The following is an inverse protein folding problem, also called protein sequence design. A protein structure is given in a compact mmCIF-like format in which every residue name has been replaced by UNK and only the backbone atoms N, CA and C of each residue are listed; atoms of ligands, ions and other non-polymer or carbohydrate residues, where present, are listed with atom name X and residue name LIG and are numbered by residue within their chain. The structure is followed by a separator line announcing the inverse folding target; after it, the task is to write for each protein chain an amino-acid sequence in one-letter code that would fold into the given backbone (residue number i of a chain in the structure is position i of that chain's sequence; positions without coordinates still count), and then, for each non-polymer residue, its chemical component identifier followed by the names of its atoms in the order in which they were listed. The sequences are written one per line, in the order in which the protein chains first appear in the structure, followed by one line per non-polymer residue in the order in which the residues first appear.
data_IF_153772372203
#
_entry.id   IF_153772372203
#
_cell.length_a   1.000
_cell.length_b   1.000
_cell.length_c   1.000
_cell.angle_alpha   90.00
_cell.angle_beta   90.00
_cell.angle_gamma   90.00
#
_symmetry.space_group_name_H-M   'P 1'
#
loop_
_entity.id
_entity.type
_entity.pdbx_description
1 polymer ?
#
# COMPACT_ATOMS: atom_id res chain seq x y z
N UNK A 1 -4.27 26.60 1.02
CA UNK A 1 -3.19 25.84 0.92
C UNK A 1 -3.55 24.18 -0.10
N UNK A 2 -4.57 24.36 -0.46
CA UNK A 2 -4.95 23.01 -1.27
C UNK A 2 -5.02 23.33 -2.83
N UNK A 3 -5.20 24.69 -2.85
CA UNK A 3 -5.06 25.00 -4.21
C UNK A 3 -3.82 25.22 -4.74
N UNK A 4 -2.70 25.99 -4.18
CA UNK A 4 -1.61 25.42 -4.43
C UNK A 4 -0.92 24.17 -4.86
N UNK A 5 -1.00 22.99 -4.22
CA UNK A 5 -0.17 22.01 -4.51
C UNK A 5 -1.05 21.62 -5.87
N UNK A 6 -2.60 21.21 -5.95
CA UNK A 6 -3.05 21.29 -7.63
C UNK A 6 -2.82 21.73 -9.01
N UNK A 7 -2.58 22.79 -8.23
CA UNK A 7 -2.26 23.91 -9.59
C UNK A 7 -0.72 23.72 -9.45
N UNK A 8 0.16 23.81 -8.67
CA UNK A 8 1.31 23.18 -8.86
C UNK A 8 1.80 21.86 -10.02
N UNK A 9 0.89 21.26 -9.50
CA UNK A 9 1.05 19.45 -9.85
C UNK A 9 0.01 19.20 -12.10
N UNK A 10 -1.07 20.26 -12.13
CA UNK A 10 -1.48 20.25 -12.68
C UNK A 10 -0.74 21.26 -14.09
N UNK A 11 0.18 22.18 -13.87
CA UNK A 11 1.32 23.37 -14.48
C UNK A 11 2.25 22.83 -14.66
N UNK A 12 2.53 21.36 -13.78
CA UNK A 12 3.94 21.08 -14.16
C UNK A 12 3.68 19.69 -15.49
N UNK A 13 2.43 19.23 -15.24
CA UNK A 13 2.19 17.28 -15.73
C UNK A 13 1.30 17.69 -16.48
N UNK A 14 1.20 18.00 -18.12
CA UNK A 14 0.42 17.95 -19.52
C UNK A 14 0.09 16.21 -19.48
N UNK A 15 -1.01 15.94 -18.93
CA UNK A 15 -2.29 14.79 -19.12
C UNK A 15 -2.19 14.24 -20.67
N UNK A 16 -1.38 13.31 -20.65
CA UNK A 16 -1.45 12.69 -22.51
C UNK A 16 -2.42 11.58 -22.49
N UNK A 17 -2.75 10.25 -21.64
CA UNK A 17 -3.01 9.28 -21.90
C UNK A 17 -4.01 8.75 -20.57
N UNK A 18 -5.04 8.46 -20.87
CA UNK A 18 -6.08 8.19 -19.58
C UNK A 18 -5.72 6.41 -18.86
N UNK A 19 -5.09 5.43 -20.04
CA UNK A 19 -4.55 3.88 -19.66
C UNK A 19 -4.26 3.83 -18.85
N UNK A 20 -3.05 4.56 -18.01
CA UNK A 20 -2.62 4.16 -16.77
C UNK A 20 -3.36 3.81 -15.45
N UNK A 21 -4.37 4.90 -15.59
CA UNK A 21 -5.14 5.36 -14.46
C UNK A 21 -6.37 3.80 -14.33
N UNK A 22 -6.39 3.43 -15.50
CA UNK A 22 -7.68 2.05 -15.40
C UNK A 22 -6.75 0.89 -14.86
N UNK A 23 -5.81 1.18 -14.47
CA UNK A 23 -5.03 -0.08 -13.88
C UNK A 23 -5.04 0.05 -12.08
N UNK A 24 -5.57 0.50 -11.48
CA UNK A 24 -6.22 1.53 -10.38
C UNK A 24 -7.33 0.23 -10.22
N UNK A 25 -8.31 -0.23 -10.93
CA UNK A 25 -9.23 -0.99 -10.37
C UNK A 25 -8.80 -2.29 -10.60
N UNK A 26 -7.34 -2.72 -10.72
CA UNK A 26 -6.79 -3.88 -9.97
C UNK A 26 -7.35 -4.05 -8.17
N UNK A 27 -7.02 -3.23 -7.97
CA UNK A 27 -7.42 -2.73 -5.86
C UNK A 27 -8.53 -3.27 -6.03
N UNK A 28 -9.66 -3.05 -6.59
CA UNK A 28 -10.91 -3.35 -6.53
C UNK A 28 -10.88 -4.90 -6.29
N UNK A 29 -10.52 -5.43 -7.24
CA UNK A 29 -10.58 -7.50 -7.84
C UNK A 29 -9.68 -7.56 -6.60
N UNK A 30 -8.46 -7.13 -5.58
CA UNK A 30 -8.22 -7.83 -4.50
C UNK A 30 -9.34 -7.52 -3.59
N UNK A 31 -9.99 -6.40 -3.32
CA UNK A 31 -10.33 -5.79 -2.54
C UNK A 31 -12.12 -6.88 -2.39
N UNK A 32 -12.51 -7.37 -3.87
CA UNK A 32 -13.87 -8.64 -3.91
C UNK A 32 -13.00 -9.50 -3.39
N UNK A 33 -11.80 -10.13 -3.58
CA UNK A 33 -11.36 -11.41 -2.88
C UNK A 33 -11.17 -11.37 -1.26
N UNK A 34 -10.54 -10.12 -0.81
CA UNK A 34 -10.61 -10.04 0.35
C UNK A 34 -12.05 -10.12 1.22
N UNK A 35 -12.85 -9.65 0.41
CA UNK A 35 -14.72 -9.55 1.04
C UNK A 35 -15.04 -10.94 1.32
N UNK A 36 -14.62 -11.67 0.36
CA UNK A 36 -14.89 -13.24 0.10
C UNK A 36 -14.09 -14.00 1.47
N UNK A 37 -12.88 -13.79 1.67
CA UNK A 37 -12.01 -14.34 2.52
C UNK A 37 -12.45 -13.94 4.02
N UNK A 38 -12.44 -12.32 3.96
CA UNK A 38 -13.05 -12.00 5.54
C UNK A 38 -14.64 -12.47 6.20
N UNK A 39 -15.22 -12.79 4.87
CA UNK A 39 -16.43 -13.96 5.96
C UNK A 39 -16.28 -15.18 5.66
N UNK A 40 -14.94 -15.55 5.42
CA UNK A 40 -14.79 -17.54 5.45
C UNK A 40 -14.25 -17.48 6.89
N UNK A 41 -14.50 -18.32 7.84
CA UNK A 41 -13.82 -18.99 8.46
C UNK A 41 -13.54 -19.85 8.55
N UNK A 42 -12.27 -19.94 9.15
CA UNK A 42 -11.45 -21.60 9.00
C UNK A 42 -12.01 -21.47 10.40
N UNK A 43 -12.10 -23.16 10.53
CA UNK A 43 -11.81 -23.54 11.98
C UNK A 43 -10.74 -23.74 12.74
N UNK A 44 -9.72 -23.83 12.05
CA UNK A 44 -8.13 -23.61 12.65
C UNK A 44 -8.01 -21.89 12.29
N UNK A 45 -8.37 -21.43 13.49
CA UNK A 45 -7.40 -20.20 13.97
C UNK A 45 -5.99 -20.25 14.43
N UNK A 46 -5.10 -18.97 13.98
CA UNK A 46 -4.05 -19.28 14.39
C UNK A 46 -3.92 -17.92 15.34
N UNK A 47 -2.97 -17.58 16.40
CA UNK A 47 -2.63 -16.32 17.18
C UNK A 47 -1.15 -16.02 16.84
N UNK A 48 -1.17 -15.02 16.68
CA UNK A 48 0.55 -14.32 16.73
C UNK A 48 0.61 -13.42 17.78
N UNK A 49 -0.57 -13.45 18.51
CA UNK A 49 -0.35 -12.56 19.43
C UNK A 49 0.47 -12.72 20.88
N UNK A 50 0.96 -11.37 21.05
CA UNK A 50 2.34 -11.82 22.43
C UNK A 50 1.90 -10.74 23.43
N UNK A 51 3.01 -10.44 24.44
CA UNK A 51 3.21 -9.29 25.48
C UNK A 51 3.54 -8.28 25.26
N UNK A 52 3.79 -7.82 23.77
CA UNK A 52 4.32 -6.64 22.96
C UNK A 52 2.68 -5.85 23.30
N UNK A 53 2.25 -6.64 22.43
CA UNK A 53 1.12 -6.37 21.72
C UNK A 53 -0.28 -5.68 23.25
N UNK A 54 0.07 -6.65 24.04
CA UNK A 54 0.06 -5.56 25.30
C UNK A 54 -0.08 -4.18 25.78
N UNK A 55 1.61 -4.07 25.80
CA UNK A 55 2.17 -2.65 26.27
C UNK A 55 1.39 -1.61 25.07
N UNK A 56 0.37 -1.73 24.27
CA UNK A 56 -0.06 -0.71 23.24
C UNK A 56 -1.61 -0.89 23.94
N UNK A 57 -2.03 0.12 24.34
CA UNK A 57 -3.99 0.42 24.72
C UNK A 57 -4.61 0.63 23.73
N UNK A 58 -5.76 0.41 23.37
CA UNK A 58 -6.51 0.70 22.60
C UNK A 58 -6.78 2.41 22.59
N UNK A 59 -6.62 2.80 21.44
CA UNK A 59 -7.18 4.70 21.87
C UNK A 59 -8.38 4.45 20.47
N UNK A 60 -9.16 4.82 20.71
CA UNK A 60 -10.47 5.15 19.80
C UNK A 60 -9.77 6.49 18.79
N UNK A 61 -9.37 7.57 19.12
CA UNK A 61 -8.63 8.46 18.24
C UNK A 61 -7.51 8.31 17.48
N UNK A 62 -7.17 6.80 17.04
CA UNK A 62 -6.50 6.45 15.64
C UNK A 62 -7.49 5.87 14.87
N UNK A 63 -8.83 5.48 15.01
CA UNK A 63 -9.37 5.57 14.14
C UNK A 63 -9.68 6.07 13.15
N UNK A 64 -9.23 7.54 13.16
CA UNK A 64 -9.25 8.56 12.38
C UNK A 64 -7.95 8.63 11.20
N UNK A 65 -6.67 8.38 11.86
CA UNK A 65 -5.83 8.40 10.94
C UNK A 65 -6.19 6.76 10.42
N UNK A 66 -6.11 5.46 11.20
CA UNK A 66 -6.53 4.36 10.60
C UNK A 66 -7.37 4.06 9.43
N UNK A 67 -8.70 5.11 8.81
CA UNK A 67 -9.61 5.39 7.72
C UNK A 67 -8.71 5.82 6.84
N UNK A 68 -7.83 6.60 6.71
CA UNK A 68 -7.06 7.25 5.78
C UNK A 68 -6.68 6.46 5.05
N UNK A 69 -6.13 5.23 4.97
CA UNK A 69 -5.06 4.51 4.43
C UNK A 69 -5.51 4.47 2.80
N UNK A 70 -6.77 4.26 2.25
CA UNK A 70 -7.01 4.01 1.19
C UNK A 70 -7.18 5.41 0.76
N UNK A 71 -7.88 6.68 0.59
CA UNK A 71 -7.68 7.46 0.76
C UNK A 71 -6.04 8.13 0.58
N UNK A 72 -5.20 7.68 1.51
CA UNK A 72 -3.72 8.13 1.22
C UNK A 72 -3.39 6.88 0.00
N UNK A 73 -3.55 5.64 -0.25
CA UNK A 73 -3.49 4.85 -1.43
C UNK A 73 -3.38 5.57 -2.59
N UNK A 74 -5.03 5.76 -2.60
CA UNK A 74 -5.48 6.21 -4.37
C UNK A 74 -4.80 7.73 -4.25
N UNK A 75 -4.35 8.92 -3.57
CA UNK A 75 -3.97 9.92 -4.11
C UNK A 75 -2.24 9.96 -4.36
N UNK A 76 -1.91 8.73 -3.42
CA UNK A 76 -0.21 8.07 -3.97
C UNK A 76 -0.07 8.09 -5.48
N UNK A 77 -1.11 7.14 -5.63
CA UNK A 77 -1.01 6.62 -6.64
C UNK A 77 -1.52 7.05 -8.38
N UNK A 78 -2.65 8.14 -7.80
CA UNK A 78 -2.83 9.16 -8.87
C UNK A 78 -1.57 10.28 -8.83
N UNK A 79 -1.11 10.72 -7.81
CA UNK A 79 0.37 12.04 -7.74
C UNK A 79 1.02 10.72 -8.97
N UNK A 80 1.49 9.40 -8.45
CA UNK A 80 2.88 8.95 -9.07
C UNK A 80 2.25 8.57 -10.72
N UNK A 81 0.90 8.31 -11.01
CA UNK A 81 0.51 8.00 -12.41
C UNK A 81 0.85 9.67 -12.93
N UNK A 82 0.46 11.01 -12.20
CA UNK A 82 1.28 12.43 -12.92
C UNK A 82 2.04 12.44 -12.76
N UNK A 83 3.09 12.13 -12.05
CA UNK A 83 5.07 12.88 -11.71
C UNK A 83 5.45 11.89 -12.81
N UNK A 84 5.42 10.30 -12.22
CA UNK A 84 5.96 9.30 -12.77
C UNK A 84 5.59 8.04 -13.08
N UNK A 85 5.28 7.59 -14.06
CA UNK A 85 4.53 6.90 -14.90
C UNK A 85 5.60 5.33 -14.36
N UNK A 86 6.80 5.44 -14.23
CA UNK A 86 6.84 4.39 -13.34
C UNK A 86 7.12 3.96 -12.15
N UNK A 87 7.08 4.86 -11.22
CA UNK A 87 6.41 4.79 -10.27
C UNK A 87 5.20 4.57 -9.68
N UNK A 88 4.58 4.88 -10.39
CA UNK A 88 3.17 4.33 -10.69
C UNK A 88 2.95 2.79 -10.52
N UNK A 89 3.75 2.49 -12.10
CA UNK A 89 3.54 1.07 -12.07
C UNK A 89 4.48 -0.07 -11.33
N UNK A 90 5.65 0.61 -10.64
CA UNK A 90 6.22 -0.14 -9.97
C UNK A 90 5.60 -0.28 -8.40
N UNK A 91 5.12 0.89 -7.78
CA UNK A 91 4.27 0.52 -7.01
C UNK A 91 2.86 -0.38 -7.09
N UNK A 92 2.20 -0.01 -7.57
CA UNK A 92 0.94 -0.66 -8.09
C UNK A 92 1.28 -2.13 -8.59
N UNK A 93 1.96 -2.98 -9.06
CA UNK A 93 2.43 -4.21 -9.23
C UNK A 93 2.90 -4.63 -7.96
N UNK A 94 3.81 -3.70 -7.34
CA UNK A 94 4.26 -4.46 -6.11
C UNK A 94 3.03 -4.68 -5.12
N UNK A 95 2.14 -3.78 -4.53
CA UNK A 95 0.79 -3.37 -4.45
C UNK A 95 -0.19 -5.33 -4.58
N UNK A 96 -0.12 -5.06 -5.86
CA UNK A 96 -0.82 -6.84 -6.42
C UNK A 96 -0.39 -7.82 -5.89
N UNK A 97 1.19 -8.03 -6.09
CA UNK A 97 1.29 -9.32 -5.82
C UNK A 97 1.33 -9.38 -4.25
N UNK A 98 1.75 -8.39 -3.48
CA UNK A 98 1.90 -8.29 -2.09
C UNK A 98 0.43 -9.13 -1.42
N UNK A 99 -0.72 -8.41 -2.17
CA UNK A 99 -2.09 -8.53 -2.59
C UNK A 99 -2.43 -9.59 -2.14
N UNK A 100 -1.80 -10.18 -3.28
CA UNK A 100 -2.18 -11.66 -3.73
C UNK A 100 -1.30 -12.71 -2.79
N UNK A 101 -0.41 -12.79 -2.42
CA UNK A 101 0.42 -13.04 -1.11
C UNK A 101 -0.32 -13.00 -0.29
N UNK A 102 -0.60 -11.82 0.62
CA UNK A 102 -1.48 -12.03 1.62
C UNK A 102 -2.44 -12.36 1.63
N UNK A 103 -3.61 -12.43 0.37
CA UNK A 103 -4.94 -13.20 -0.21
C UNK A 103 -4.35 -15.49 0.02
N UNK A 104 -3.51 -15.36 -0.34
CA UNK A 104 -2.83 -16.95 -0.42
C UNK A 104 -2.61 -17.32 1.21
N UNK A 105 -1.89 -16.31 1.80
CA UNK A 105 -1.79 -17.02 3.52
C UNK A 105 -2.96 -16.62 4.04
N UNK A 106 -3.83 -15.85 3.82
CA UNK A 106 -5.19 -15.65 4.67
C UNK A 106 -5.83 -16.85 4.40
N UNK A 107 -6.04 -17.66 3.16
CA UNK A 107 -6.55 -19.00 3.10
C UNK A 107 -6.12 -19.91 3.58
N UNK A 108 -4.68 -19.87 3.92
CA UNK A 108 -3.66 -21.27 4.30
C UNK A 108 -3.53 -21.49 6.15
N UNK A 109 -3.72 -19.85 6.50
CA UNK A 109 -2.99 -19.72 7.57
C UNK A 109 -3.73 -18.65 8.07
N UNK A 110 -5.06 -18.58 8.60
CA UNK A 110 -6.24 -18.00 9.21
C UNK A 110 -5.30 -17.13 10.34
N UNK A 111 -5.01 -16.16 10.62
CA UNK A 111 -4.81 -15.19 11.80
C UNK A 111 -6.00 -14.38 12.27
N UNK A 112 -5.71 -14.76 13.68
CA UNK A 112 -6.98 -13.45 14.68
C UNK A 112 -6.13 -12.75 15.47
N UNK A 113 -6.85 -11.84 15.80
CA UNK A 113 -6.59 -10.62 16.60
C UNK A 113 -7.46 -10.46 17.48
N UNK A 114 -7.28 -10.36 18.50
CA UNK A 114 -8.08 -9.89 20.07
C UNK A 114 -8.37 -8.39 19.90
N UNK A 115 -9.51 -8.02 19.89
CA UNK A 115 -10.40 -6.80 19.91
C UNK A 115 -10.99 -6.62 21.39
N UNK A 116 -10.82 -5.38 22.04
CA UNK A 116 -11.49 -4.39 22.90
C UNK A 116 -12.85 -4.82 22.77
N UNK A 117 -13.50 -4.92 23.73
CA UNK A 117 -15.12 -4.37 23.95
C UNK A 117 -15.59 -3.36 23.64
N UNK A 118 -15.80 -2.59 22.85
CA UNK A 118 -16.10 -1.11 23.09
C UNK A 118 -17.32 -1.00 23.38
N UNK A 119 -17.51 -0.56 24.86
CA UNK A 119 -18.21 -0.05 25.23
C UNK A 119 -18.85 1.15 25.41
N UNK A 120 -18.55 2.43 25.15
CA UNK A 120 -18.65 3.46 24.60
C UNK A 120 -19.29 3.85 23.32
N UNK A 121 -20.58 4.84 23.60
CA UNK A 121 -21.17 5.55 22.13
C UNK A 121 -20.68 6.71 21.77
N UNK A 122 -19.40 6.93 22.10
CA UNK A 122 -18.88 8.44 21.87
C UNK A 122 -18.51 8.06 20.02
N UNK A 123 -18.42 9.13 19.28
CA UNK A 123 -18.41 9.71 18.02
C UNK A 123 -17.04 8.48 17.32
N UNK A 124 -16.18 8.80 17.66
CA UNK A 124 -15.15 7.91 17.61
C UNK A 124 -15.38 6.41 17.83
N UNK A 125 -15.77 6.21 18.87
CA UNK A 125 -16.10 4.73 19.19
C UNK A 125 -16.56 4.18 18.12
N UNK A 126 -18.00 4.93 17.88
CA UNK A 126 -19.05 4.84 16.59
C UNK A 126 -18.29 4.25 15.50
N UNK A 127 -16.88 4.96 14.98
CA UNK A 127 -16.16 4.48 13.73
C UNK A 127 -15.43 3.27 14.53
N UNK A 128 -15.22 2.69 15.13
CA UNK A 128 -14.35 1.98 15.65
C UNK A 128 -15.04 0.91 15.60
N UNK A 129 -16.19 0.17 16.19
CA UNK A 129 -17.45 -0.20 15.97
C UNK A 129 -17.95 -0.14 14.17
N UNK A 130 -17.94 0.77 13.88
CA UNK A 130 -18.43 0.35 11.84
C UNK A 130 -17.31 -0.46 11.23
N UNK A 131 -16.27 -0.13 11.85
CA UNK A 131 -14.72 -1.16 11.21
C UNK A 131 -14.91 -2.52 11.63
N UNK A 132 -14.78 -1.99 12.94
CA UNK A 132 -15.04 -3.82 13.14
C UNK A 132 -16.57 -4.75 12.72
N UNK A 133 -17.41 -4.09 12.53
CA UNK A 133 -18.42 -4.41 12.31
C UNK A 133 -17.83 -4.97 10.81
N UNK A 134 -17.32 -4.25 9.63
CA UNK A 134 -17.18 -4.66 8.12
C UNK A 134 -16.05 -5.66 8.09
N UNK A 135 -14.79 -5.26 8.61
CA UNK A 135 -13.57 -5.81 8.81
C UNK A 135 -13.16 -7.26 9.93
N UNK A 136 -13.48 -8.35 10.00
CA UNK A 136 -13.73 -8.98 10.87
C UNK A 136 -12.27 -9.99 11.50
N UNK A 137 -12.29 -10.03 12.66
CA UNK A 137 -10.73 -9.76 13.48
C UNK A 137 -9.56 -11.17 13.06
N UNK A 138 -10.13 -11.57 11.43
CA UNK A 138 -9.46 -12.66 10.96
C UNK A 138 -8.74 -11.69 9.86
N UNK A 139 -7.63 -12.96 9.04
CA UNK A 139 -6.55 -12.65 8.15
C UNK A 139 -6.28 -11.30 8.42
N UNK A 140 -5.01 -10.90 9.42
CA UNK A 140 -4.52 -9.88 10.12
C UNK A 140 -2.72 -10.06 10.04
N UNK A 141 -2.66 -10.99 9.12
CA UNK A 141 -1.30 -11.22 8.60
C UNK A 141 -0.85 -12.11 7.64
N UNK A 142 0.40 -11.15 7.13
CA UNK A 142 0.73 -10.16 7.04
C UNK A 142 -0.15 -9.05 6.85
N UNK A 143 -0.14 -7.37 7.04
CA UNK A 143 -1.03 -6.42 7.40
C UNK A 143 -1.21 -5.71 5.95
N UNK A 144 -2.50 -5.89 5.09
CA UNK A 144 -2.48 -4.78 3.50
C UNK A 144 -2.82 -3.45 3.69
N UNK A 145 -3.04 -3.37 5.11
CA UNK A 145 -3.37 -1.97 5.73
C UNK A 145 -1.93 -1.09 5.61
N UNK A 146 -0.99 -1.61 6.30
CA UNK A 146 0.64 -1.66 6.25
C UNK A 146 0.87 -1.71 5.01
N UNK A 147 1.40 -2.97 4.31
CA UNK A 147 1.31 -2.63 2.86
C UNK A 147 1.27 -1.87 1.81
N UNK A 148 -0.40 -1.33 1.66
CA UNK A 148 -0.87 -0.39 1.00
C UNK A 148 0.00 0.71 1.05
N UNK A 149 -0.40 1.54 2.90
CA UNK A 149 0.46 2.68 3.30
C UNK A 149 2.01 2.46 2.63
N UNK A 150 2.49 1.55 2.97
CA UNK A 150 4.44 1.69 3.01
C UNK A 150 4.71 1.38 0.99
N UNK A 151 3.83 0.75 0.50
CA UNK A 151 4.35 1.05 -1.05
C UNK A 151 3.69 2.33 -1.51
N UNK A 152 2.89 2.69 -1.29
CA UNK A 152 2.76 4.15 -1.62
C UNK A 152 3.67 5.25 -0.99
N UNK A 153 4.31 4.99 0.44
CA UNK A 153 4.95 5.98 1.11
C UNK A 153 6.58 5.97 0.01
N UNK A 154 7.06 4.54 -0.63
CA UNK A 154 7.99 4.01 -1.38
C UNK A 154 7.98 4.89 -2.53
N UNK A 155 6.85 4.87 -3.26
CA UNK A 155 6.76 5.36 -4.54
C UNK A 155 6.72 7.21 -4.80
N UNK A 156 5.71 7.57 -3.56
CA UNK A 156 5.88 8.85 -3.56
C UNK A 156 7.51 9.62 -3.22
N UNK A 157 8.14 8.91 -2.19
CA UNK A 157 9.78 9.69 -1.97
C UNK A 157 10.15 8.94 -3.23
N UNK A 158 10.51 8.27 -3.89
CA UNK A 158 11.44 8.16 -5.32
C UNK A 158 10.96 9.31 -6.12
N UNK A 159 9.80 10.17 -6.11
CA UNK A 159 9.35 10.98 -7.03
C UNK A 159 10.53 12.15 -6.87
N UNK A 160 11.47 11.94 -7.80
CA UNK A 160 12.01 13.12 -8.19
C UNK A 160 12.03 14.44 -8.01
N UNK A 161 10.86 15.03 -8.69
CA UNK A 161 10.44 16.48 -8.84
C UNK A 161 9.31 16.91 -7.56
N UNK A 162 9.47 15.75 -6.82
CA UNK A 162 8.22 16.25 -6.02
C UNK A 162 8.63 16.90 -4.76
N UNK A 163 8.41 18.49 -4.22
CA UNK A 163 9.04 18.84 -3.07
C UNK A 163 9.41 18.24 -1.99
N UNK A 164 10.19 18.43 -1.14
CA UNK A 164 10.47 17.31 0.26
C UNK A 164 9.58 17.85 0.90
N UNK A 165 9.03 18.99 1.22
CA UNK A 165 7.99 19.23 2.16
C UNK A 165 6.60 18.55 1.70
N UNK A 166 6.21 18.39 0.62
CA UNK A 166 5.22 17.10 0.55
C UNK A 166 5.51 15.97 0.44
N UNK A 167 6.88 15.57 0.69
CA UNK A 167 7.15 13.61 0.93
C UNK A 167 6.95 14.03 2.18
N UNK A 168 7.40 14.87 2.81
CA UNK A 168 7.31 14.98 4.17
C UNK A 168 6.21 14.55 4.76
N UNK A 169 5.16 15.45 4.41
CA UNK A 169 3.55 15.30 5.13
C UNK A 169 3.31 13.72 4.90
N UNK A 170 3.20 13.08 3.36
CA UNK A 170 3.46 11.74 3.21
C UNK A 170 3.75 10.81 4.15
N UNK A 171 4.69 10.98 4.47
CA UNK A 171 5.30 10.23 5.52
C UNK A 171 4.93 9.90 6.54
N UNK A 172 4.89 11.29 7.21
CA UNK A 172 3.80 11.60 8.79
C UNK A 172 2.57 10.83 8.64
N UNK A 173 1.53 11.01 7.91
CA UNK A 173 0.41 10.36 7.53
C UNK A 173 0.55 9.08 7.34
N UNK A 174 1.56 8.73 6.44
CA UNK A 174 1.26 7.12 6.31
C UNK A 174 1.85 6.32 7.28
N UNK A 175 2.97 7.37 8.25
CA UNK A 175 3.53 6.28 9.77
C UNK A 175 2.10 6.21 10.51
N UNK A 176 1.56 7.55 10.57
CA UNK A 176 -0.14 7.89 11.73
C UNK A 176 -0.65 6.45 11.11
N UNK A 177 -1.22 6.40 10.05
CA UNK A 177 -1.78 5.04 9.22
C UNK A 177 -1.29 3.73 10.21
N UNK A 178 0.04 3.53 9.72
CA UNK A 178 0.59 2.08 10.09
C UNK A 178 0.28 2.14 11.54
N UNK A 179 0.98 3.23 12.10
CA UNK A 179 0.83 2.82 13.67
C UNK A 179 -0.65 2.48 14.54
N UNK A 180 -1.55 3.31 13.72
CA UNK A 180 -2.75 3.54 13.81
C UNK A 180 -2.92 2.04 14.28
N UNK A 181 -2.87 1.25 13.65
CA UNK A 181 -3.63 0.05 13.23
C UNK A 181 -3.41 -0.94 14.25
N UNK A 182 -2.16 -0.58 14.90
CA UNK A 182 -2.08 -1.32 16.38
C UNK A 182 -2.57 -0.53 17.85
N UNK A 183 -2.88 0.39 17.59
CA UNK A 183 -3.77 1.42 18.77
C UNK A 183 -5.24 1.30 18.07
N UNK A 184 -5.83 0.86 17.33
CA UNK A 184 -7.14 0.15 16.62
C UNK A 184 -7.85 -1.16 16.85
N UNK A 185 -6.81 -1.93 17.69
CA UNK A 185 -6.42 -3.05 17.32
C UNK A 185 -7.03 -4.22 16.84
N UNK A 186 -6.43 -3.55 15.15
CA UNK A 186 -6.39 -4.14 13.84
C UNK A 186 -5.85 -5.15 13.17
N UNK A 187 -4.09 -5.38 13.91
CA UNK A 187 -3.15 -5.76 13.69
C UNK A 187 -2.09 -6.07 14.83
N UNK A 188 -1.46 -7.10 15.18
CA UNK A 188 -0.73 -7.35 16.28
C UNK A 188 0.80 -6.83 15.65
N UNK A 189 1.81 -6.40 15.98
CA UNK A 189 2.70 -5.75 15.68
C UNK A 189 3.50 -6.93 14.70
N UNK A 190 3.90 -8.22 14.97
CA UNK A 190 4.28 -8.85 13.89
C UNK A 190 3.56 -8.82 12.46
N UNK A 191 2.16 -8.61 12.43
CA UNK A 191 1.44 -8.04 11.45
C UNK A 191 2.27 -6.81 10.52
N UNK A 192 2.68 -6.31 11.09
CA UNK A 192 3.07 -4.52 10.72
C UNK A 192 4.30 -5.04 10.06
N UNK A 193 5.12 -5.95 11.31
CA UNK A 193 6.39 -5.99 10.48
C UNK A 193 7.02 -6.65 9.41
N UNK A 194 5.68 -7.63 9.27
CA UNK A 194 5.44 -8.73 7.90
C UNK A 194 5.30 -7.68 6.86
N UNK A 195 4.23 -6.94 6.77
CA UNK A 195 3.70 -6.25 5.84
C UNK A 195 4.86 -5.31 5.68
N UNK A 196 5.66 -4.92 6.27
CA UNK A 196 7.28 -3.69 5.95
C UNK A 196 7.53 -4.70 5.16
N UNK A 197 8.39 -6.06 5.82
CA UNK A 197 9.20 -6.34 4.74
C UNK A 197 8.72 -7.08 4.17
N UNK A 198 7.52 -7.28 3.54
CA UNK A 198 7.05 -8.14 2.45
C UNK A 198 6.99 -7.35 1.21
N UNK A 199 6.43 -5.79 1.64
CA UNK A 199 6.89 -4.72 0.46
C UNK A 199 7.79 -4.34 0.16
N UNK A 200 9.17 -4.11 1.33
CA UNK A 200 10.00 -4.19 0.74
C UNK A 200 10.48 -5.07 0.24
N UNK A 201 10.52 -5.86 0.38
CA UNK A 201 11.31 -7.19 -0.48
C UNK A 201 10.53 -7.47 -1.87
N UNK A 202 9.55 -7.11 -2.06
CA UNK A 202 8.80 -6.79 -3.58
C UNK A 202 8.81 -6.05 -4.51
N UNK A 203 9.28 -4.72 -3.38
CA UNK A 203 9.65 -3.35 -4.44
C UNK A 203 10.75 -3.33 -5.19
N UNK A 204 12.01 -4.22 -3.96
CA UNK A 204 12.88 -4.00 -4.59
C UNK A 204 13.47 -4.82 -5.66
N UNK A 205 12.96 -6.46 -5.56
CA UNK A 205 12.62 -7.29 -6.80
C UNK A 205 12.28 -6.60 -8.07
N UNK A 206 10.96 -5.78 -8.29
CA UNK A 206 10.21 -5.30 -9.24
C UNK A 206 10.89 -4.39 -9.99
N UNK A 207 11.45 -3.11 -8.79
CA UNK A 207 12.00 -2.12 -9.23
C UNK A 207 13.50 -2.69 -10.02
N UNK A 208 14.42 -3.70 -9.25
CA UNK A 208 15.55 -4.40 -10.21
C UNK A 208 15.32 -4.85 -11.19
N UNK A 209 13.85 -5.69 -11.56
CA UNK A 209 13.78 -6.68 -13.10
C UNK A 209 12.73 -5.03 -13.82
N UNK A 210 12.41 -3.83 -13.17
CA UNK A 210 11.94 -2.92 -14.21
C UNK A 210 13.08 -2.04 -15.22
N UNK A 211 14.33 -2.04 -13.96
CA UNK A 211 15.42 -0.99 -14.72
C UNK A 211 16.08 -2.25 -15.67
N UNK A 212 16.83 -3.63 -15.08
CA UNK A 212 17.43 -4.39 -15.87
C UNK A 212 16.34 -4.40 -17.09
N UNK A 213 15.23 -4.82 -17.15
CA UNK A 213 15.12 -5.03 -18.17
C UNK A 213 15.14 -3.81 -19.41
N UNK A 214 14.64 -2.32 -19.06
CA UNK A 214 14.97 -1.03 -19.64
C UNK A 214 16.17 -1.25 -20.28
N UNK A 215 17.27 -1.10 -18.83
CA UNK A 215 18.72 -1.76 -19.39
C UNK A 215 18.68 -2.19 -20.38
N UNK A 216 18.80 -3.58 -20.76
CA UNK A 216 18.70 -4.81 -21.66
C UNK A 216 18.49 -4.32 -23.14
N UNK A 217 16.63 -4.07 -22.93
CA UNK A 217 15.95 -3.47 -24.23
C UNK A 217 16.92 -2.17 -24.95
N UNK A 218 17.47 -1.12 -24.23
CA UNK A 218 18.44 -0.94 -24.33
C UNK A 218 20.17 -0.61 -25.32
N UNK A 219 20.42 -1.11 -24.44
CA UNK A 219 21.49 -2.21 -25.43
C UNK A 219 21.41 -3.39 -26.18
N UNK A 220 20.29 -3.65 -26.57
CA UNK A 220 19.94 -4.76 -27.64
C UNK A 220 19.57 -3.39 -29.09
N UNK A 221 19.21 -2.58 -28.76
CA UNK A 221 18.68 -1.57 -29.35
C UNK A 221 19.68 -1.02 -30.30
N UNK A 222 20.94 -0.11 -28.91
CA UNK A 222 21.86 0.23 -29.76
C UNK A 222 22.80 -0.84 -30.06
N UNK A 223 23.10 -1.77 -29.91
CA UNK A 223 24.18 -3.14 -30.73
C UNK A 223 23.22 -2.98 -32.04
N UNK A 224 22.31 -3.06 -32.18
CA UNK A 224 21.49 -3.53 -33.91
C UNK A 224 21.60 -1.73 -34.30
N UNK A 225 21.91 -0.74 -34.34
CA UNK A 225 22.22 0.66 -35.08
C UNK A 225 23.56 0.41 -34.95
N UNK A 226 24.63 0.14 -34.20
CA UNK A 226 25.97 0.11 -34.07
C UNK A 226 26.49 -1.35 -35.93
N UNK A 227 25.68 -2.62 -35.36
CA UNK A 227 25.64 -3.44 -36.67
C UNK A 227 25.05 -2.55 -37.89
N UNK A 228 24.55 -2.50 -37.95
CA UNK A 228 23.33 -1.48 -38.91
C UNK A 228 24.40 -0.48 -39.63
N UNK A 229 24.85 0.36 -39.39
CA UNK A 229 26.04 1.30 -39.65
C UNK A 229 27.23 0.49 -40.50
N UNK A 230 27.56 -0.31 -39.34
CA UNK A 230 28.80 -1.46 -40.06
C UNK A 230 28.73 -1.71 -41.09
N UNK A 231 27.63 -2.18 -41.69
CA UNK A 231 27.55 -2.78 -43.16
C UNK A 231 27.01 -1.88 -44.07
N UNK A 232 27.04 -0.45 -43.86
CA UNK A 232 27.07 0.83 -44.59
C UNK A 232 27.87 1.13 -44.68
N UNK A 233 29.40 0.85 -44.42
CA UNK A 233 30.27 1.33 -44.93
C UNK A 233 31.50 0.16 -46.11
#
# INVERSE_FOLDING_TARGET
MKVKFMKWLLEKYNVKTIKPYLWIFSIGISSICYFFINNYQNPKLHSLYTDIDDLIPFVSVFILPYMMYMPNLIISLIIMCYCDEERYFISLLTLNIVNCICLIIYLNFQTYVPRPIIIHDDFLCNFVKFIYGRDNPYNCFPSIHVAATFSALKGINKLKNMPTKYKIGFNIVGWLIIISTQFVKQHVIIDLLAGLVLVEAVYKIIEYLFYNKNYLKGFIKNKKKDDEKGMAQ
#
